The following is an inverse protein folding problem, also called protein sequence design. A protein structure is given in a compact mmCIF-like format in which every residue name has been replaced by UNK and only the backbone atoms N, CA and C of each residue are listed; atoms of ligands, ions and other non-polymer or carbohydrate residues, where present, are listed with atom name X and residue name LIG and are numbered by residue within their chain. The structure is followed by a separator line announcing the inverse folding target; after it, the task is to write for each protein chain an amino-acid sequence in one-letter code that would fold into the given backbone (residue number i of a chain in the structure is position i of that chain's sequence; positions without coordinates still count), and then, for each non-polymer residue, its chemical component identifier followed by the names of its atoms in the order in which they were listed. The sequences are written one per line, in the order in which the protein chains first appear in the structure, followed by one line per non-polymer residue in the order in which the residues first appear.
data_IF_484234091262
#
_entry.id   IF_484234091262
#
_cell.length_a   1.000
_cell.length_b   1.000
_cell.length_c   1.000
_cell.angle_alpha   90.00
_cell.angle_beta   90.00
_cell.angle_gamma   90.00
#
_symmetry.space_group_name_H-M   'P 1'
#
loop_
_entity.id
_entity.type
_entity.pdbx_description
1 polymer ?
#
# COMPACT_ATOMS: atom_id res chain seq x y z
N UNK A 1 -12.16 4.38 -28.96
CA UNK A 1 -11.98 4.98 -27.34
C UNK A 1 -12.84 6.13 -28.62
N UNK A 2 -14.24 6.57 -27.96
CA UNK A 2 -14.57 7.65 -28.54
C UNK A 2 -13.94 8.65 -27.33
N UNK A 3 -13.15 9.73 -28.18
CA UNK A 3 -12.98 10.95 -27.53
C UNK A 3 -13.84 12.32 -27.28
N UNK A 4 -14.20 12.61 -25.78
CA UNK A 4 -15.33 13.86 -26.07
C UNK A 4 -14.80 15.00 -26.46
N UNK A 5 -15.42 15.78 -27.12
CA UNK A 5 -15.10 16.84 -27.74
C UNK A 5 -15.68 17.43 -26.49
N UNK A 6 -15.03 17.79 -25.98
CA UNK A 6 -15.12 19.08 -24.81
C UNK A 6 -15.52 20.52 -24.92
N UNK A 7 -17.10 21.01 -25.63
CA UNK A 7 -17.79 22.02 -25.50
C UNK A 7 -17.67 22.72 -24.10
N UNK A 8 -18.08 23.83 -24.00
CA UNK A 8 -18.50 24.68 -22.76
C UNK A 8 -19.61 24.44 -22.03
N UNK A 9 -20.63 23.87 -23.06
CA UNK A 9 -21.69 23.46 -21.96
C UNK A 9 -21.73 21.64 -21.79
N UNK A 10 -20.50 21.04 -22.46
CA UNK A 10 -20.17 19.29 -21.53
C UNK A 10 -18.98 19.34 -21.25
N UNK A 11 -18.45 20.78 -20.47
CA UNK A 11 -17.58 20.95 -18.92
C UNK A 11 -17.94 20.45 -18.09
N UNK A 12 -19.37 20.74 -17.41
CA UNK A 12 -19.98 21.10 -16.26
C UNK A 12 -20.13 18.98 -16.25
N UNK A 13 -20.65 18.75 -17.76
CA UNK A 13 -20.90 17.28 -17.45
C UNK A 13 -20.17 16.37 -17.07
N UNK A 14 -18.78 16.69 -17.71
CA UNK A 14 -17.61 16.07 -17.62
C UNK A 14 -17.12 16.19 -16.50
N UNK A 15 -16.52 17.57 -15.76
CA UNK A 15 -16.59 17.33 -14.42
C UNK A 15 -17.61 16.79 -13.49
N UNK A 16 -18.45 16.65 -13.44
CA UNK A 16 -19.65 15.88 -12.25
C UNK A 16 -19.47 14.15 -13.29
N UNK A 17 -19.08 13.84 -14.04
CA UNK A 17 -19.28 12.56 -14.56
C UNK A 17 -17.89 11.81 -13.91
N UNK A 18 -16.73 12.92 -13.85
CA UNK A 18 -15.15 12.43 -12.95
C UNK A 18 -15.53 12.80 -11.53
N UNK A 19 -16.44 13.34 -10.89
CA UNK A 19 -16.78 13.82 -9.56
C UNK A 19 -17.37 12.36 -8.85
N UNK A 20 -18.22 11.87 -9.86
CA UNK A 20 -19.06 11.12 -9.38
C UNK A 20 -18.29 9.83 -9.52
N UNK A 21 -17.55 9.58 -10.38
CA UNK A 21 -16.74 8.31 -10.97
C UNK A 21 -15.47 8.36 -9.96
N UNK A 22 -14.76 9.31 -9.45
CA UNK A 22 -13.44 9.24 -8.76
C UNK A 22 -13.57 10.34 -7.46
N UNK A 23 -14.48 10.66 -7.14
CA UNK A 23 -14.82 12.18 -6.11
C UNK A 23 -15.80 11.15 -4.96
N UNK A 24 -15.30 10.12 -4.81
CA UNK A 24 -16.29 9.14 -3.77
C UNK A 24 -15.05 8.65 -3.04
N UNK A 25 -14.26 8.82 -1.63
CA UNK A 25 -13.55 8.79 -0.87
C UNK A 25 -13.11 6.96 -0.41
N UNK A 26 -14.62 6.53 0.13
CA UNK A 26 -14.85 4.98 0.35
C UNK A 26 -14.92 4.32 -0.90
N UNK A 27 -14.88 4.27 -2.40
CA UNK A 27 -14.55 3.83 -3.54
C UNK A 27 -13.28 3.85 -3.61
N UNK A 28 -12.45 4.91 -3.52
CA UNK A 28 -11.08 5.19 -3.51
C UNK A 28 -10.53 4.14 -2.60
N UNK A 29 -11.02 4.31 -1.24
CA UNK A 29 -10.50 3.39 -0.31
C UNK A 29 -10.81 1.79 -0.45
N UNK A 30 -11.68 1.42 -0.89
CA UNK A 30 -11.98 0.18 -1.47
C UNK A 30 -11.32 -0.58 -2.66
N UNK A 31 -10.70 0.47 -3.48
CA UNK A 31 -10.00 -0.13 -4.52
C UNK A 31 -8.70 -0.12 -3.79
N UNK A 32 -8.22 0.94 -3.11
CA UNK A 32 -6.74 0.22 -2.39
C UNK A 32 -6.71 -0.65 -1.46
N UNK A 33 -7.33 -1.58 -0.61
CA UNK A 33 -7.67 -2.25 -0.43
C UNK A 33 -7.66 -3.83 -1.52
N UNK A 34 -8.64 -3.35 -2.24
CA UNK A 34 -8.46 -4.43 -3.41
C UNK A 34 -7.48 -4.69 -4.26
N UNK A 35 -6.46 -3.48 -4.63
CA UNK A 35 -4.94 -3.38 -4.41
C UNK A 35 -4.19 -4.11 -3.78
N UNK A 36 -4.14 -3.85 -2.21
CA UNK A 36 -3.56 -4.39 -1.31
C UNK A 36 -3.42 -5.89 -1.87
N UNK A 37 -4.77 -6.31 -1.61
CA UNK A 37 -5.45 -8.00 -1.54
C UNK A 37 -4.34 -8.52 -2.14
N UNK A 38 -4.66 -7.49 -4.10
CA UNK A 38 -3.95 -8.42 -5.45
C UNK A 38 -2.61 -8.41 -5.77
N UNK A 39 -2.11 -7.70 -4.93
CA UNK A 39 -0.69 -7.94 -5.37
C UNK A 39 0.47 -8.24 -4.32
N UNK A 40 0.73 -8.91 -5.14
CA UNK A 40 1.70 -10.69 -4.51
C UNK A 40 2.90 -10.72 -5.34
N UNK A 41 3.86 -11.18 -4.78
CA UNK A 41 5.10 -11.61 -5.12
C UNK A 41 5.12 -12.75 -6.39
N UNK A 42 5.44 -12.49 -7.65
CA UNK A 42 5.62 -13.39 -8.96
C UNK A 42 7.23 -14.31 -8.47
N UNK A 43 7.69 -13.96 -7.97
CA UNK A 43 9.06 -14.38 -7.59
C UNK A 43 9.67 -14.82 -6.25
N UNK A 44 10.69 -15.24 -6.06
CA UNK A 44 11.07 -14.98 -4.15
C UNK A 44 12.65 -14.12 -4.46
N UNK A 45 12.70 -13.34 -6.05
CA UNK A 45 14.19 -12.44 -5.78
C UNK A 45 13.54 -11.30 -5.17
N UNK A 46 14.37 -10.19 -4.72
CA UNK A 46 15.18 -9.50 -3.88
C UNK A 46 14.41 -8.20 -4.65
N UNK A 47 14.16 -8.20 -5.55
CA UNK A 47 14.38 -7.04 -6.79
C UNK A 47 12.78 -7.22 -6.88
N UNK A 48 12.09 -7.56 -6.42
CA UNK A 48 10.42 -7.68 -6.88
C UNK A 48 9.80 -7.38 -5.74
N UNK A 49 10.79 -8.29 -4.02
CA UNK A 49 10.09 -8.07 -2.88
C UNK A 49 10.33 -6.42 -2.51
N UNK A 50 11.49 -5.43 -3.54
CA UNK A 50 11.83 -4.26 -3.04
C UNK A 50 10.50 -3.60 -3.57
N UNK A 51 10.22 -4.04 -5.21
CA UNK A 51 9.07 -3.13 -5.39
C UNK A 51 7.83 -3.50 -4.82
N UNK A 52 7.68 -4.84 -4.28
CA UNK A 52 6.75 -4.62 -3.53
C UNK A 52 6.61 -3.84 -2.10
N UNK A 53 7.13 -3.79 -2.02
CA UNK A 53 7.53 -3.38 -0.53
C UNK A 53 7.36 -1.40 -1.02
N UNK A 54 7.97 -0.75 -2.19
CA UNK A 54 7.26 0.32 -2.19
C UNK A 54 5.95 0.62 -2.87
N UNK A 55 5.13 -0.61 -3.45
CA UNK A 55 4.08 -0.45 -3.62
C UNK A 55 3.07 -0.24 -2.60
N UNK A 56 3.24 -1.05 -1.60
CA UNK A 56 2.66 -1.68 -0.18
C UNK A 56 2.81 0.38 0.33
N UNK A 57 4.06 0.71 0.66
CA UNK A 57 4.14 2.14 1.39
C UNK A 57 3.46 2.89 0.28
N UNK A 58 3.56 2.89 -1.14
CA UNK A 58 2.84 3.93 -1.35
C UNK A 58 0.93 3.68 -0.94
N UNK A 59 0.86 2.67 -0.85
CA UNK A 59 -1.17 2.14 -1.29
C UNK A 59 -1.41 2.29 0.61
N UNK A 60 -0.19 2.39 1.54
CA UNK A 60 -0.51 2.75 3.02
C UNK A 60 -0.67 4.41 3.10
N UNK A 61 0.51 4.54 2.31
CA UNK A 61 0.61 6.05 2.31
C UNK A 61 -0.78 6.75 1.95
N UNK A 62 -1.43 6.51 1.27
CA UNK A 62 -2.83 7.24 0.54
C UNK A 62 -3.56 6.45 1.33
N UNK A 63 -4.22 5.54 2.01
CA UNK A 63 -4.94 5.22 2.96
C UNK A 63 -5.44 6.08 4.30
N UNK A 64 -3.57 6.56 4.68
CA UNK A 64 -3.25 7.42 5.59
C UNK A 64 -4.15 8.69 5.32
N UNK A 65 -3.54 9.64 4.30
CA UNK A 65 -4.17 10.42 3.39
C UNK A 65 -5.39 10.38 3.62
N UNK A 66 -6.27 9.32 3.64
CA UNK A 66 -7.62 9.44 3.65
C UNK A 66 -8.51 9.71 5.06
N UNK A 67 -7.43 9.12 5.88
CA UNK A 67 -8.28 9.76 6.70
C UNK A 67 -8.58 7.65 7.38
N UNK A 68 -8.05 6.35 6.85
CA UNK A 68 -8.37 4.97 7.07
C UNK A 68 -7.10 5.29 8.41
N UNK A 69 -7.35 4.09 9.58
CA UNK A 69 -6.66 3.50 10.42
C UNK A 69 -5.66 2.61 9.91
N UNK A 70 -4.60 2.71 9.59
CA UNK A 70 -3.71 1.17 8.64
C UNK A 70 -2.72 0.94 10.02
N UNK A 71 -3.09 0.88 11.67
CA UNK A 71 -1.97 1.11 12.34
C UNK A 71 -3.22 0.02 13.14
N UNK A 72 -3.56 -0.99 12.42
CA UNK A 72 -4.68 -2.31 13.10
C UNK A 72 -3.53 -3.64 13.06
N UNK A 73 -4.65 -4.79 13.64
CA UNK A 73 -3.52 -6.04 13.48
C UNK A 73 -4.07 -6.68 12.39
N UNK A 74 -4.79 -6.47 11.91
CA UNK A 74 -5.17 -6.86 10.21
C UNK A 74 -4.48 -6.43 9.21
N UNK A 75 -4.45 -5.19 8.97
CA UNK A 75 -3.52 -4.85 8.31
C UNK A 75 -2.18 -4.90 8.30
N UNK A 76 -1.67 -4.84 9.75
CA UNK A 76 -0.20 -5.67 9.92
C UNK A 76 -0.16 -7.13 9.44
N UNK A 77 -0.71 -8.19 9.87
CA UNK A 77 -0.76 -9.30 8.82
C UNK A 77 -1.05 -9.22 7.64
N UNK A 78 -1.86 -8.73 7.21
CA UNK A 78 -2.16 -8.32 5.57
C UNK A 78 -0.68 -8.01 4.92
N UNK A 79 -0.07 -7.24 5.64
CA UNK A 79 1.52 -6.55 4.67
C UNK A 79 2.22 -7.62 5.34
N UNK A 80 2.65 -8.29 6.25
CA UNK A 80 3.70 -9.19 6.40
C UNK A 80 2.98 -10.63 5.65
N UNK A 81 1.74 -11.18 5.44
CA UNK A 81 1.80 -11.97 4.59
C UNK A 81 2.21 -11.98 3.21
N UNK A 82 2.84 -10.91 2.91
CA UNK A 82 2.57 -10.41 1.03
C UNK A 82 3.87 -10.95 1.06
N UNK A 83 5.49 -10.99 1.68
CA UNK A 83 6.59 -11.50 2.01
C UNK A 83 6.63 -12.52 2.10
N UNK A 84 7.84 -13.39 1.76
CA UNK A 84 8.51 -14.65 2.25
C UNK A 84 8.48 -14.66 3.67
N UNK A 85 8.19 -15.91 4.20
CA UNK A 85 8.48 -16.27 5.35
C UNK A 85 9.55 -15.95 5.74
N UNK A 86 11.07 -16.42 4.99
CA UNK A 86 12.44 -15.48 5.49
C UNK A 86 12.46 -14.36 5.58
N UNK A 87 12.02 -13.76 5.06
CA UNK A 87 11.98 -11.88 5.26
C UNK A 87 11.39 -11.68 6.54
N UNK A 88 9.56 -12.31 6.52
CA UNK A 88 9.09 -12.03 7.54
C UNK A 88 9.64 -12.44 9.16
N UNK A 89 10.10 -13.24 9.13
CA UNK A 89 10.84 -13.83 10.29
C UNK A 89 11.68 -12.74 10.90
N UNK A 90 12.68 -12.29 9.85
CA UNK A 90 13.37 -11.59 10.26
C UNK A 90 12.84 -9.85 10.65
N UNK A 91 12.02 -9.61 9.95
CA UNK A 91 11.16 -8.44 10.38
C UNK A 91 10.76 -8.52 11.59
N UNK A 92 9.68 -9.64 11.96
CA UNK A 92 9.45 -9.90 13.35
C UNK A 92 10.30 -10.52 14.48
N UNK A 93 11.53 -10.75 13.96
CA UNK A 93 12.95 -10.43 15.38
C UNK A 93 13.24 -9.13 15.41
N UNK A 94 13.32 -8.51 14.40
CA UNK A 94 14.15 -6.91 14.77
C UNK A 94 12.76 -6.25 15.69
N UNK A 95 11.63 -6.51 15.56
CA UNK A 95 9.88 -5.45 15.89
C UNK A 95 10.53 -6.49 17.81
N UNK A 96 10.99 -7.94 17.87
CA UNK A 96 11.25 -8.00 19.51
C UNK A 96 12.39 -7.41 20.01
N UNK A 97 13.15 -7.06 19.28
CA UNK A 97 14.41 -6.63 19.47
C UNK A 97 14.28 -4.76 19.63
N UNK A 98 13.46 -4.51 19.30
CA UNK A 98 12.99 -3.00 19.29
C UNK A 98 11.76 -3.08 20.27
N UNK A 99 11.87 -2.95 21.61
CA UNK A 99 10.39 -3.00 22.12
C UNK A 99 9.93 -1.48 22.57
N UNK A 100 11.07 -0.65 22.23
CA UNK A 100 10.95 1.27 23.29
C UNK A 100 10.09 1.76 22.10
N UNK A 101 9.98 1.51 20.83
CA UNK A 101 9.42 2.42 19.92
C UNK A 101 7.50 1.63 19.58
N UNK A 102 6.65 2.34 19.59
CA UNK A 102 5.35 2.36 19.49
C UNK A 102 5.29 1.74 17.66
N UNK A 103 4.93 0.63 18.08
CA UNK A 103 4.33 -0.42 16.82
C UNK A 103 3.38 0.38 15.39
N UNK A 104 3.67 1.14 15.31
CA UNK A 104 2.83 1.50 13.73
C UNK A 104 3.14 0.72 12.84
N UNK A 105 2.81 1.18 11.84
CA UNK A 105 2.76 0.32 10.07
C UNK A 105 3.85 1.18 9.69
N UNK A 106 3.89 1.96 9.94
CA UNK A 106 5.24 3.25 9.05
C UNK A 106 6.67 2.67 10.03
N UNK A 107 6.15 2.20 11.13
CA UNK A 107 7.91 1.08 11.83
C UNK A 107 7.79 -0.39 11.17
N UNK A 108 6.93 -1.11 10.89
CA UNK A 108 6.57 -2.14 10.37
C UNK A 108 7.13 -2.22 8.86
N UNK A 109 6.92 -1.01 7.97
CA UNK A 109 7.51 -0.90 6.72
C UNK A 109 9.09 -0.19 6.58
N UNK A 110 9.23 0.40 7.95
CA UNK A 110 10.87 0.56 8.25
C UNK A 110 11.77 -0.73 8.38
N UNK A 111 11.19 -1.73 8.97
CA UNK A 111 11.81 -3.05 9.31
C UNK A 111 11.94 -3.54 7.81
N UNK A 112 10.96 -3.96 7.70
CA UNK A 112 10.78 -3.99 6.07
C UNK A 112 11.86 -3.64 5.10
N UNK A 113 12.32 -2.95 4.69
CA UNK A 113 13.20 -2.00 3.99
C UNK A 113 14.75 -2.22 4.62
N UNK A 114 15.08 -1.66 5.97
CA UNK A 114 16.15 -2.89 6.85
C UNK A 114 16.14 -4.10 5.91
N UNK A 115 15.44 -4.73 6.22
CA UNK A 115 15.71 -6.25 6.11
C UNK A 115 16.11 -6.44 4.72
N UNK A 116 15.19 -6.11 3.54
CA UNK A 116 15.66 -6.04 2.05
C UNK A 116 16.69 -5.61 1.94
N UNK A 117 17.18 -3.83 2.32
CA UNK A 117 18.36 -3.90 2.06
C UNK A 117 19.35 -4.60 2.44
N UNK A 118 19.14 -5.36 3.55
CA UNK A 118 20.12 -6.43 3.93
C UNK A 118 20.57 -7.34 3.18
N UNK A 119 19.29 -7.98 2.58
CA UNK A 119 19.32 -8.72 1.53
C UNK A 119 19.68 -8.60 -0.09
N UNK A 120 19.89 -7.39 -0.29
CA UNK A 120 20.43 -6.73 -1.42
C UNK A 120 22.12 -6.97 -1.34
N UNK A 121 22.58 -6.56 -0.70
CA UNK A 121 24.14 -7.03 0.19
C UNK A 121 24.84 -7.93 -0.05
#
# INVERSE_FOLDING_TARGET
MKKFQLTRQNYLKAIEFLTNKYGNPEELIRQLLRKMDKISLHSSSIHEQRRLLEDIEAIIGQLVQKGENVDNQSMYQKVLSKFPVGIQRKVIHKKITSPDEPFTMQQLLKYFEVVITSEEQ
#
